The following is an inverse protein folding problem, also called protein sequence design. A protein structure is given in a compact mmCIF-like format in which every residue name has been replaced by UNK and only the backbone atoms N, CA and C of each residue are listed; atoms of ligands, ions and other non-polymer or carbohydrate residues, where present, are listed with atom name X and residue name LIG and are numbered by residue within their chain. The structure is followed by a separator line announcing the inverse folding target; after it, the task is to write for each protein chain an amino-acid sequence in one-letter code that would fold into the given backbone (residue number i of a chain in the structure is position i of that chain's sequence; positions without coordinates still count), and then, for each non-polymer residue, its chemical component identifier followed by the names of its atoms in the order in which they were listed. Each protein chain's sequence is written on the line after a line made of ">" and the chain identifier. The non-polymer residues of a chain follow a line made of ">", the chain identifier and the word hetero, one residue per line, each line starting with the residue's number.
data_IF_329195351415
#
_entry.id   IF_329195351415
#
_cell.length_a   1.000
_cell.length_b   1.000
_cell.length_c   1.000
_cell.angle_alpha   90.00
_cell.angle_beta   90.00
_cell.angle_gamma   90.00
#
_symmetry.space_group_name_H-M   'P 1'
#
loop_
_entity.id
_entity.type
_entity.pdbx_description
1 polymer ?
#
# COMPACT_ATOMS: atom_id res chain seq x y z
N UNK A 1 9.64 4.18 2.99
CA UNK A 1 8.23 3.83 2.86
C UNK A 1 7.15 5.18 4.31
N UNK A 2 6.10 5.97 2.97
CA UNK A 2 5.32 6.51 4.55
C UNK A 2 4.14 5.85 4.56
N UNK A 3 3.51 5.79 6.00
CA UNK A 3 2.25 5.27 6.33
C UNK A 3 1.40 6.37 6.21
N UNK A 4 0.44 5.28 5.76
CA UNK A 4 -1.13 6.39 4.82
C UNK A 4 -1.80 6.64 6.57
N UNK A 5 -1.65 5.55 7.47
CA UNK A 5 -2.63 5.57 8.39
C UNK A 5 -1.79 4.57 9.76
N UNK A 6 -2.04 5.09 11.09
CA UNK A 6 -1.53 4.16 12.15
C UNK A 6 -1.72 2.68 12.04
N UNK A 7 -0.16 2.12 12.00
CA UNK A 7 -0.21 0.63 11.37
C UNK A 7 0.48 0.23 12.53
N UNK A 8 -0.49 -1.35 12.93
CA UNK A 8 0.45 -2.43 13.57
C UNK A 8 2.09 -3.10 12.73
N UNK A 9 2.88 -3.62 13.60
CA UNK A 9 3.70 -4.27 12.71
C UNK A 9 3.29 -5.78 13.25
N UNK A 10 3.68 -6.86 12.28
CA UNK A 10 3.20 -7.91 12.84
C UNK A 10 4.80 -9.08 12.00
N UNK A 11 4.13 -10.40 12.32
CA UNK A 11 5.25 -11.25 12.09
C UNK A 11 4.90 -12.17 10.82
N UNK A 12 5.56 -13.38 10.69
CA UNK A 12 5.33 -14.37 9.76
C UNK A 12 3.71 -14.77 9.80
N UNK A 13 3.54 -15.25 11.19
CA UNK A 13 1.93 -15.54 11.32
C UNK A 13 0.69 -15.06 11.14
N UNK A 14 1.03 -13.62 10.86
CA UNK A 14 -0.01 -12.76 10.96
C UNK A 14 -0.50 -12.33 12.20
N UNK A 15 0.46 -12.24 13.15
CA UNK A 15 0.18 -11.99 15.03
C UNK A 15 1.09 -10.52 15.08
N UNK A 16 0.44 -10.00 15.85
CA UNK A 16 0.43 -8.44 16.24
C UNK A 16 2.14 -8.87 16.82
N UNK A 17 3.47 -7.71 16.86
CA UNK A 17 4.23 -7.89 17.57
C UNK A 17 3.90 -6.55 18.86
N UNK A 18 3.78 -7.52 20.05
CA UNK A 18 3.02 -5.74 20.82
C UNK A 18 4.22 -5.04 21.31
N UNK A 19 5.28 -5.42 21.32
CA UNK A 19 6.75 -4.92 22.08
C UNK A 19 7.60 -3.70 21.07
N UNK A 20 6.46 -3.85 19.25
CA UNK A 20 6.96 -2.97 18.65
C UNK A 20 5.92 -1.60 18.56
N UNK A 21 4.92 -1.73 19.37
CA UNK A 21 3.73 -0.85 19.25
C UNK A 21 2.85 -0.35 17.97
N UNK A 22 2.42 0.59 17.97
CA UNK A 22 1.74 1.19 16.89
C UNK A 22 2.48 2.55 15.79
N UNK A 23 2.83 2.12 14.92
CA UNK A 23 3.85 2.91 14.38
C UNK A 23 3.02 4.12 13.43
N UNK A 24 3.23 5.69 13.70
CA UNK A 24 2.02 6.48 13.70
C UNK A 24 2.06 6.76 12.35
N UNK A 25 0.54 6.92 11.25
CA UNK A 25 0.71 7.92 10.56
C UNK A 25 1.61 8.98 10.06
N UNK A 26 2.44 8.74 8.95
CA UNK A 26 3.50 9.96 8.33
C UNK A 26 4.19 9.47 8.46
N UNK A 27 4.92 8.05 9.45
CA UNK A 27 6.28 8.42 9.60
C UNK A 27 6.67 7.28 8.82
N UNK A 28 8.01 8.21 8.59
CA UNK A 28 8.88 7.19 7.74
C UNK A 28 9.61 5.63 8.01
N UNK A 29 9.17 4.45 7.28
CA UNK A 29 9.50 3.20 7.62
C UNK A 29 10.96 2.95 6.59
N UNK A 30 11.80 2.29 7.07
CA UNK A 30 12.68 1.78 6.39
C UNK A 30 12.48 0.30 6.17
N UNK A 31 12.07 -0.29 4.55
CA UNK A 31 11.83 -1.56 4.33
C UNK A 31 12.95 -2.53 3.73
N UNK A 32 13.01 -3.97 3.70
CA UNK A 32 14.02 -5.03 3.63
C UNK A 32 13.77 -5.16 1.78
N UNK A 33 14.72 -5.30 1.37
CA UNK A 33 15.03 -5.81 -0.01
C UNK A 33 15.26 -4.40 -0.95
N UNK A 34 15.00 -5.29 -2.34
CA UNK A 34 15.00 -4.10 -3.19
C UNK A 34 13.78 -3.68 -3.81
N UNK A 35 14.18 -2.64 -4.52
CA UNK A 35 12.36 -2.19 -5.83
C UNK A 35 13.19 -3.37 -7.24
N UNK A 36 12.11 -3.47 -7.69
CA UNK A 36 11.98 -4.71 -8.95
C UNK A 36 10.93 -3.96 -9.88
N UNK A 37 10.84 -4.11 -11.09
CA UNK A 37 9.63 -3.97 -12.00
C UNK A 37 8.63 -5.03 -11.68
N UNK A 38 7.51 -4.37 -11.76
CA UNK A 38 5.96 -4.69 -11.77
C UNK A 38 5.61 -5.79 -12.12
N UNK A 39 5.07 -6.36 -11.61
CA UNK A 39 4.33 -7.48 -12.82
C UNK A 39 2.52 -7.66 -12.28
N UNK A 40 2.25 -8.59 -13.40
CA UNK A 40 0.69 -8.46 -13.60
C UNK A 40 0.30 -9.43 -12.10
N UNK A 41 1.34 -9.85 -11.54
CA UNK A 41 1.17 -10.74 -9.68
C UNK A 41 1.39 -9.49 -9.17
N UNK A 42 1.38 -8.55 -9.03
CA UNK A 42 1.81 -7.26 -7.91
C UNK A 42 0.72 -6.86 -7.64
N UNK A 43 -0.20 -7.03 -6.50
CA UNK A 43 -0.97 -6.79 -6.10
C UNK A 43 -0.90 -4.86 -5.99
N UNK A 44 0.03 -4.65 -5.00
CA UNK A 44 0.64 -3.06 -4.92
C UNK A 44 2.24 -3.08 -6.11
N UNK A 45 1.65 -1.51 -6.46
CA UNK A 45 3.09 -1.29 -7.44
C UNK A 45 3.24 0.51 -7.40
N UNK A 46 4.14 1.15 -7.77
CA UNK A 46 4.46 2.55 -7.57
C UNK A 46 5.62 3.09 -9.10
N UNK A 47 5.08 4.20 -9.68
CA UNK A 47 5.79 4.78 -10.75
C UNK A 47 7.36 5.45 -10.27
N UNK A 48 8.24 5.20 -10.88
CA UNK A 48 9.27 5.77 -10.67
C UNK A 48 9.51 7.38 -10.64
N UNK A 49 8.29 8.06 -10.86
CA UNK A 49 8.26 9.07 -10.74
C UNK A 49 6.72 9.92 -11.04
N UNK A 50 5.85 10.97 -10.21
CA UNK A 50 4.35 11.54 -10.18
C UNK A 50 4.42 11.91 -11.59
N UNK A 51 5.14 12.04 -12.62
CA UNK A 51 4.86 12.88 -14.04
C UNK A 51 5.20 11.17 -15.01
N UNK A 52 5.07 10.20 -14.62
CA UNK A 52 4.96 9.11 -15.56
C UNK A 52 4.46 7.84 -15.01
N UNK A 53 3.08 7.22 -16.36
CA UNK A 53 3.03 6.32 -16.01
C UNK A 53 3.93 5.00 -17.02
N UNK A 54 4.91 5.18 -17.01
CA UNK A 54 5.82 4.49 -17.35
C UNK A 54 6.68 3.39 -16.41
N UNK A 55 7.15 2.19 -16.88
CA UNK A 55 7.77 0.81 -16.02
C UNK A 55 7.47 1.11 -14.29
N UNK A 56 5.87 0.23 -14.20
CA UNK A 56 6.24 0.39 -13.00
C UNK A 56 6.79 -0.33 -12.06
N UNK A 57 6.96 0.00 -10.98
CA UNK A 57 8.06 -0.74 -9.95
C UNK A 57 7.28 -1.39 -8.36
N UNK A 58 7.60 -2.72 -8.38
CA UNK A 58 7.11 -2.99 -7.05
C UNK A 58 8.37 -3.64 -6.00
N UNK A 59 7.51 -3.58 -4.56
CA UNK A 59 8.35 -4.32 -3.58
C UNK A 59 8.21 -5.57 -3.54
N UNK A 60 8.48 -6.35 -3.26
CA UNK A 60 8.88 -7.83 -2.75
C UNK A 60 7.24 -7.93 -1.98
N UNK A 61 6.28 -8.92 -2.59
CA UNK A 61 5.05 -8.46 -1.39
C UNK A 61 5.11 -10.02 -0.45
N UNK A 62 4.15 -10.40 0.09
CA UNK A 62 3.99 -10.70 1.05
C UNK A 62 3.03 -11.42 1.44
N UNK A 63 1.88 -12.42 0.71
CA UNK A 63 0.53 -12.76 1.36
C UNK A 63 0.84 -13.64 2.22
N UNK A 64 0.09 -13.25 3.58
CA UNK A 64 -0.20 -14.07 4.80
C UNK A 64 -1.44 -14.24 5.05
N UNK A 65 -1.89 -14.66 5.24
CA UNK A 65 -3.94 -15.11 5.45
C UNK A 65 -4.29 -14.19 4.40
N UNK A 66 -3.91 -14.45 3.71
CA UNK A 66 -4.69 -13.58 2.44
C UNK A 66 -5.03 -12.10 1.88
N UNK A 67 -3.96 -11.65 2.94
CA UNK A 67 -3.29 -10.07 3.04
C UNK A 67 -1.79 -10.00 2.83
N UNK A 68 -1.78 -8.57 2.18
CA UNK A 68 -0.18 -8.62 1.58
C UNK A 68 0.23 -7.54 2.45
N UNK A 69 1.54 -7.87 3.04
CA UNK A 69 2.75 -7.33 3.44
C UNK A 69 4.13 -6.89 2.77
N UNK A 70 4.48 -5.83 3.73
CA UNK A 70 6.12 -5.76 3.23
C UNK A 70 6.91 -5.65 4.15
N UNK A 71 7.86 -6.34 3.77
CA UNK A 71 9.09 -6.40 5.05
C UNK A 71 9.32 -5.41 5.40
N UNK A 72 10.31 -5.59 6.69
CA UNK A 72 10.69 -4.42 7.68
C UNK A 72 11.92 -4.87 7.99
N UNK A 73 12.22 -5.94 7.58
CA UNK A 73 13.41 -7.14 8.15
C UNK A 73 13.29 -7.69 9.25
N UNK A 74 14.01 -8.60 10.00
CA UNK A 74 14.26 -9.45 10.75
C UNK A 74 12.52 -10.04 11.19
N UNK A 75 12.07 -10.10 10.25
CA UNK A 75 10.74 -10.96 10.46
C UNK A 75 9.63 -10.36 10.77
N UNK A 76 9.60 -9.36 10.62
CA UNK A 76 8.49 -7.80 10.82
C UNK A 76 8.12 -7.23 9.65
N UNK A 77 6.69 -7.26 9.49
CA UNK A 77 5.63 -6.79 8.62
C UNK A 77 4.52 -5.84 8.86
N UNK A 78 4.55 -4.80 7.42
CA UNK A 78 3.19 -4.03 7.43
C UNK A 78 2.33 -4.63 6.71
N UNK A 79 1.01 -4.16 6.19
CA UNK A 79 -0.06 -4.45 5.81
C UNK A 79 0.05 -3.32 4.64
N UNK A 80 0.55 -3.76 3.41
CA UNK A 80 0.73 -3.29 2.36
C UNK A 80 -0.79 -1.77 2.03
N UNK A 81 -1.65 -2.06 2.34
CA UNK A 81 -2.54 -1.45 2.41
C UNK A 81 -2.71 0.19 3.01
N UNK A 82 -1.75 -0.35 3.85
CA UNK A 82 -1.37 1.15 4.95
C UNK A 82 -0.72 2.07 4.21
N UNK A 83 0.65 1.92 3.54
CA UNK A 83 1.53 2.19 3.16
C UNK A 83 1.25 3.12 1.75
N UNK A 84 1.41 4.53 2.06
CA UNK A 84 0.75 5.84 0.35
C UNK A 84 2.58 5.94 -0.10
N UNK A 85 3.12 6.31 0.24
CA UNK A 85 4.87 6.36 -0.52
C UNK A 85 5.99 5.24 -0.32
N UNK A 86 5.94 4.73 -1.65
CA UNK A 86 7.87 4.11 -1.10
C UNK A 86 8.93 5.08 -2.20
N UNK A 87 9.94 5.73 -1.49
CA UNK A 87 10.97 6.06 -2.61
C UNK A 87 10.39 7.85 -2.86
N UNK A 88 9.45 8.46 -1.87
CA UNK A 88 8.73 9.83 -2.38
C UNK A 88 7.45 9.32 -3.09
N UNK A 89 7.19 8.19 -4.06
CA UNK A 89 6.54 7.97 -4.87
C UNK A 89 5.15 6.84 -4.49
N UNK A 90 3.68 7.66 -5.15
CA UNK A 90 2.72 6.90 -4.60
C UNK A 90 2.42 5.68 -4.89
N UNK A 91 2.14 4.84 -3.75
CA UNK A 91 1.75 3.37 -3.90
C UNK A 91 -0.06 3.15 -4.65
N UNK A 92 0.24 2.43 -5.54
CA UNK A 92 -1.39 2.26 -6.46
C UNK A 92 -1.86 0.84 -6.21
N UNK A 93 -3.14 0.47 -6.21
CA UNK A 93 -3.35 -0.67 -5.93
C UNK A 93 -4.57 -1.42 -7.45
N UNK A 94 -4.35 -2.69 -7.31
CA UNK A 94 -5.29 -3.57 -8.18
C UNK A 94 -6.34 -4.39 -7.46
N UNK A 95 -6.16 -4.23 -6.25
CA UNK A 95 -7.34 -4.49 -5.55
C UNK A 95 -8.11 -3.69 -5.70
N UNK A 96 -9.52 -4.05 -5.43
CA UNK A 96 -10.61 -3.60 -5.57
C UNK A 96 -11.02 -2.25 -4.43
N UNK A 97 -11.15 -1.00 -4.72
CA UNK A 97 -11.27 0.01 -3.55
C UNK A 97 -12.79 0.83 -3.36
N UNK A 98 -13.31 0.79 -2.29
CA UNK A 98 -14.75 1.36 -1.53
C UNK A 98 -14.31 2.94 -1.62
N UNK A 99 -15.13 3.82 -2.45
CA UNK A 99 -15.18 4.95 -2.30
C UNK A 99 -16.84 5.34 -1.68
N UNK A 100 -16.63 5.28 -0.54
CA UNK A 100 -18.21 6.42 -0.03
C UNK A 100 -18.32 7.51 -0.44
N UNK A 101 -19.09 7.90 -1.27
CA UNK A 101 -19.69 9.45 -1.85
C UNK A 101 -19.61 10.00 -0.50
N UNK A 102 -19.31 11.66 -0.29
CA UNK A 102 -19.87 11.84 0.83
C UNK A 102 -21.21 12.73 0.19
N UNK A 103 -22.30 12.99 1.20
CA UNK A 103 -23.86 13.14 0.88
C UNK A 103 -23.93 14.55 -0.98
N UNK A 104 -23.00 14.79 -0.78
CA UNK A 104 -22.81 16.00 -1.53
C UNK A 104 -22.12 15.73 -3.10
N UNK A 105 -21.78 14.98 -3.29
CA UNK A 105 -21.28 13.89 -4.29
C UNK A 105 -22.17 13.12 -5.33
N UNK A 106 -22.67 13.60 -5.99
CA UNK A 106 -22.92 13.15 -7.34
C UNK A 106 -22.04 12.47 -8.28
N UNK A 107 -22.53 10.81 -8.27
CA UNK A 107 -21.83 9.95 -9.21
C UNK A 107 -22.59 10.12 -10.53
N UNK A 108 -22.13 10.60 -11.87
CA UNK A 108 -22.39 10.93 -13.05
C UNK A 108 -21.96 10.04 -14.20
N UNK A 109 -23.17 9.28 -14.67
CA UNK A 109 -22.56 8.73 -15.65
C UNK A 109 -21.93 9.39 -16.82
N UNK A 110 -21.35 8.27 -17.91
CA UNK A 110 -20.77 8.59 -19.45
C UNK A 110 -21.73 10.25 -19.85
N UNK A 111 -22.53 10.39 -19.54
CA UNK A 111 -23.68 11.41 -20.28
C UNK A 111 -23.88 12.19 -19.51
N UNK A 112 -22.98 12.39 -18.38
CA UNK A 112 -22.76 13.56 -17.03
C UNK A 112 -24.49 13.98 -16.11
N UNK A 113 -25.16 12.66 -16.27
CA UNK A 113 -26.62 12.43 -15.33
C UNK A 113 -26.09 11.66 -14.36
N UNK A 114 -26.77 12.00 -13.20
CA UNK A 114 -27.27 11.02 -12.11
C UNK A 114 -27.66 9.78 -12.06
N UNK A 115 -26.92 8.81 -11.39
CA UNK A 115 -27.14 7.47 -11.60
C UNK A 115 -27.33 7.33 -10.39
#
# INVERSE_FOLDING_TARGET
>A
MFLKTNTYVYNKKCQRIKKQGTLRQGTLVTYSGSVKAASSSDDFFFYPSESSNKDPQALKQYKIKGKVYYALGGGRYVKAVNVSKINGQYVFTKQPTYVIPRADMYVLNKDLKET
#
